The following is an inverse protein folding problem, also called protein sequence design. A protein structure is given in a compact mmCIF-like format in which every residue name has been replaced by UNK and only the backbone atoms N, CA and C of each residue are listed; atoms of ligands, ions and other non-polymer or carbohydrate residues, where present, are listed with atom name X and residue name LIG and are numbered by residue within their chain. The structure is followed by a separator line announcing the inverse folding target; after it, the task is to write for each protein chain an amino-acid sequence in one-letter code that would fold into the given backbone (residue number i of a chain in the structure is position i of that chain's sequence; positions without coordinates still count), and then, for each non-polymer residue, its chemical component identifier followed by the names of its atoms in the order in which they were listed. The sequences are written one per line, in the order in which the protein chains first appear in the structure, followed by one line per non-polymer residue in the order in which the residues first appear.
data_IF_297417312014
#
_entry.id   IF_297417312014
#
_cell.length_a   1.000
_cell.length_b   1.000
_cell.length_c   1.000
_cell.angle_alpha   90.00
_cell.angle_beta   90.00
_cell.angle_gamma   90.00
#
_symmetry.space_group_name_H-M   'P 1'
#
loop_
_entity.id
_entity.type
_entity.pdbx_description
1 polymer ?
#
# COMPACT_ATOMS: atom_id res chain seq x y z
N UNK A 1 -0.27 30.40 -18.03
CA UNK A 1 -2.03 29.81 -17.70
C UNK A 1 -3.01 30.39 -19.03
N UNK A 2 -3.43 29.14 -19.56
CA UNK A 2 -5.38 29.68 -20.52
C UNK A 2 -5.57 30.98 -19.89
N UNK A 3 -6.54 30.43 -18.82
CA UNK A 3 -7.03 31.55 -18.14
C UNK A 3 -6.55 33.83 -18.23
N UNK A 4 -4.92 33.56 -18.14
CA UNK A 4 -4.72 34.39 -18.45
C UNK A 4 -4.61 35.25 -19.85
N UNK A 5 -4.47 34.32 -20.68
CA UNK A 5 -4.20 34.21 -21.85
C UNK A 5 -5.59 34.98 -22.36
N UNK A 6 -6.81 33.95 -22.09
CA UNK A 6 -7.93 34.68 -22.82
C UNK A 6 -8.62 35.87 -21.94
N UNK A 7 -8.41 36.28 -20.89
CA UNK A 7 -8.27 37.30 -19.94
C UNK A 7 -7.64 38.83 -20.88
N UNK A 8 -6.42 38.22 -21.40
CA UNK A 8 -5.91 39.47 -22.28
C UNK A 8 -6.07 39.44 -23.68
N UNK A 9 -6.97 38.11 -24.30
CA UNK A 9 -7.76 38.57 -25.70
C UNK A 9 -9.72 39.19 -25.29
N UNK A 10 -10.19 39.42 -23.76
CA UNK A 10 -11.59 39.50 -23.40
C UNK A 10 -12.05 38.68 -23.98
N UNK A 11 -11.59 37.40 -24.17
CA UNK A 11 -12.87 36.34 -23.94
C UNK A 11 -12.76 35.45 -23.10
N UNK A 12 -13.14 35.99 -22.00
CA UNK A 12 -13.16 35.56 -20.71
C UNK A 12 -15.06 34.36 -20.49
N UNK A 13 -15.80 34.93 -21.13
CA UNK A 13 -17.17 34.43 -21.48
C UNK A 13 -16.48 32.55 -22.01
N UNK A 14 -15.75 32.47 -22.74
CA UNK A 14 -15.39 31.00 -23.40
C UNK A 14 -15.43 29.83 -21.71
N UNK A 15 -14.89 30.40 -20.98
CA UNK A 15 -14.94 29.36 -19.79
C UNK A 15 -16.22 29.44 -19.16
N UNK A 16 -17.65 30.24 -19.34
CA UNK A 16 -19.03 29.96 -19.03
C UNK A 16 -19.14 28.88 -20.11
N UNK A 17 -19.17 29.60 -21.79
CA UNK A 17 -19.43 28.52 -22.42
C UNK A 17 -19.31 26.93 -22.57
N UNK A 18 -17.93 26.73 -22.09
CA UNK A 18 -17.36 25.08 -21.93
C UNK A 18 -18.09 24.70 -20.32
N UNK A 19 -18.43 25.34 -19.97
CA UNK A 19 -18.89 25.11 -18.26
C UNK A 19 -17.58 24.86 -17.46
N UNK A 20 -16.51 25.17 -17.77
CA UNK A 20 -14.95 25.13 -16.83
C UNK A 20 -15.03 25.93 -15.62
N UNK A 21 -15.90 26.67 -15.25
CA UNK A 21 -15.74 28.11 -13.89
C UNK A 21 -16.59 26.91 -12.60
N UNK A 22 -17.05 25.85 -12.40
CA UNK A 22 -17.64 24.95 -11.89
C UNK A 22 -16.55 23.58 -11.73
N UNK A 23 -16.29 22.84 -12.39
CA UNK A 23 -15.13 21.97 -12.27
C UNK A 23 -13.87 22.99 -11.43
N UNK A 24 -13.30 24.07 -12.11
CA UNK A 24 -12.40 24.97 -11.19
C UNK A 24 -13.27 25.48 -9.59
N UNK A 25 -14.00 25.58 -9.63
CA UNK A 25 -14.58 25.82 -8.07
C UNK A 25 -14.47 24.29 -7.25
N UNK A 26 -15.23 23.58 -7.58
CA UNK A 26 -14.46 22.26 -7.19
C UNK A 26 -13.33 21.67 -6.77
N UNK A 27 -12.23 22.06 -7.80
CA UNK A 27 -10.73 21.62 -7.53
C UNK A 27 -10.62 22.63 -6.70
N UNK A 28 -10.67 23.83 -6.75
CA UNK A 28 -10.44 24.90 -5.10
C UNK A 28 -11.11 24.45 -3.95
N UNK A 29 -12.07 24.03 -3.93
CA UNK A 29 -12.67 23.58 -2.68
C UNK A 29 -12.45 22.13 -1.86
N UNK A 30 -12.19 21.40 -3.12
CA UNK A 30 -11.88 19.57 -2.48
C UNK A 30 -10.89 19.12 -2.96
N UNK A 31 -10.26 19.18 -3.59
CA UNK A 31 -8.87 18.72 -4.01
C UNK A 31 -7.93 18.93 -2.74
N UNK A 32 -7.33 17.64 -3.18
CA UNK A 32 -5.62 16.96 -1.92
C UNK A 32 -4.77 17.84 -1.91
N UNK A 33 -4.80 17.94 -3.37
CA UNK A 33 -3.54 18.01 -3.95
C UNK A 33 -3.27 20.25 -4.47
N UNK A 34 -2.07 20.37 -3.34
CA UNK A 34 -2.27 22.04 -3.09
C UNK A 34 -1.65 22.22 -4.62
N UNK A 35 -1.04 21.96 -5.11
CA UNK A 35 -0.92 22.90 -6.91
C UNK A 35 -2.01 22.58 -7.66
N UNK A 36 -2.72 21.83 -7.20
CA UNK A 36 -4.05 21.88 -8.13
C UNK A 36 -5.01 23.27 -7.62
N UNK A 37 -5.00 22.81 -6.44
CA UNK A 37 -6.11 24.14 -5.61
C UNK A 37 -5.50 25.82 -6.34
N UNK A 38 -3.93 25.71 -5.95
CA UNK A 38 -3.23 26.85 -6.46
C UNK A 38 -3.77 27.77 -7.60
N UNK A 39 -3.83 27.14 -8.91
CA UNK A 39 -3.76 26.89 -9.66
C UNK A 39 -5.27 27.33 -10.39
N UNK A 40 -6.49 26.60 -9.30
CA UNK A 40 -7.52 26.64 -9.49
C UNK A 40 -8.01 28.20 -8.94
N UNK A 41 -7.65 28.35 -7.57
CA UNK A 41 -7.97 29.60 -7.34
C UNK A 41 -7.45 31.05 -8.31
N UNK A 42 -6.30 30.57 -8.65
CA UNK A 42 -5.66 31.65 -9.72
C UNK A 42 -6.15 31.83 -10.98
N UNK A 43 -6.80 30.47 -11.44
CA UNK A 43 -7.80 30.71 -13.12
C UNK A 43 -9.31 31.31 -12.57
N UNK A 44 -9.98 31.18 -11.12
CA UNK A 44 -11.14 31.97 -10.55
C UNK A 44 -11.13 32.87 -10.29
N UNK A 45 -9.78 33.49 -9.71
CA UNK A 45 -9.52 35.16 -9.62
C UNK A 45 -9.36 35.74 -11.29
N UNK A 46 -8.99 34.81 -11.89
CA UNK A 46 -8.89 35.56 -13.15
C UNK A 46 -9.82 36.04 -14.38
N UNK A 47 -10.98 34.70 -13.56
CA UNK A 47 -12.12 35.27 -14.80
C UNK A 47 -13.24 36.04 -13.76
N UNK A 48 -12.85 36.59 -12.75
CA UNK A 48 -13.65 37.17 -11.72
C UNK A 48 -14.27 36.42 -10.52
N UNK A 49 -14.44 35.27 -10.48
CA UNK A 49 -15.46 34.61 -9.67
C UNK A 49 -15.14 34.43 -8.33
N UNK A 50 -15.75 34.57 -7.26
CA UNK A 50 -15.61 34.31 -5.70
C UNK A 50 -15.05 32.96 -5.46
N UNK A 51 -14.03 33.50 -4.88
CA UNK A 51 -12.57 32.16 -4.43
C UNK A 51 -13.71 31.61 -2.92
N UNK A 52 -14.14 29.85 -3.78
CA UNK A 52 -14.75 28.70 -2.97
C UNK A 52 -13.69 28.83 -1.27
N UNK A 53 -14.99 29.18 -0.33
CA UNK A 53 -14.39 28.61 0.80
C UNK A 53 -13.82 27.46 0.91
N UNK A 54 -12.71 27.32 1.71
CA UNK A 54 -11.56 25.37 1.81
C UNK A 54 -12.76 25.11 2.37
N UNK A 55 -13.47 24.10 2.34
CA UNK A 55 -14.19 23.01 3.34
C UNK A 55 -13.35 21.91 3.90
N UNK A 56 -13.64 21.49 4.87
CA UNK A 56 -12.75 20.63 5.49
C UNK A 56 -13.89 19.22 4.92
N UNK A 57 -12.54 18.61 4.79
CA UNK A 57 -12.76 16.82 4.08
C UNK A 57 -13.63 15.93 4.98
N UNK A 58 -13.59 16.45 6.26
CA UNK A 58 -14.64 15.53 7.24
C UNK A 58 -15.41 15.85 7.67
N UNK A 59 -16.46 15.25 6.32
CA UNK A 59 -17.60 15.78 6.22
C UNK A 59 -18.65 15.54 7.38
N UNK A 60 -18.41 14.41 7.87
CA UNK A 60 -19.46 14.17 9.15
C UNK A 60 -18.99 15.06 10.29
N UNK A 61 -18.34 15.91 10.38
CA UNK A 61 -18.32 17.04 11.23
C UNK A 61 -18.80 18.47 11.09
N UNK A 62 -18.89 18.13 9.46
CA UNK A 62 -19.72 19.63 9.35
C UNK A 62 -20.84 20.18 9.97
N UNK A 63 -20.91 21.36 10.13
CA UNK A 63 -22.45 22.09 10.62
C UNK A 63 -23.41 22.62 9.65
N UNK A 64 -24.59 22.78 10.15
CA UNK A 64 -25.63 23.39 9.15
C UNK A 64 -25.14 24.67 7.69
N UNK A 65 -24.08 25.30 8.40
CA UNK A 65 -23.26 26.49 7.61
C UNK A 65 -21.93 26.16 6.87
N UNK A 66 -21.52 24.80 6.79
CA UNK A 66 -20.76 24.02 6.02
C UNK A 66 -21.32 23.51 5.01
N UNK A 67 -22.73 22.92 5.62
CA UNK A 67 -23.50 22.34 4.50
C UNK A 67 -24.21 23.43 3.72
N UNK A 68 -24.41 24.82 3.87
CA UNK A 68 -24.79 25.82 3.25
C UNK A 68 -24.15 26.18 2.12
N UNK A 69 -22.94 26.19 2.69
CA UNK A 69 -21.52 26.55 2.34
C UNK A 69 -21.25 25.63 0.35
N UNK A 70 -21.40 24.66 1.00
CA UNK A 70 -21.49 23.38 -0.08
C UNK A 70 -22.38 23.53 -1.01
N UNK A 71 -24.03 23.78 -0.48
CA UNK A 71 -24.53 24.06 -1.61
C UNK A 71 -24.65 25.26 -2.37
N UNK A 72 -23.71 26.41 -1.98
CA UNK A 72 -24.05 27.01 -2.99
C UNK A 72 -22.53 26.89 -3.77
N UNK A 73 -21.46 26.24 -3.18
CA UNK A 73 -20.66 25.78 -4.48
C UNK A 73 -21.04 24.89 -5.22
N UNK A 74 -21.74 24.01 -4.97
CA UNK A 74 -22.75 23.20 -6.24
C UNK A 74 -23.01 23.42 -7.18
N UNK A 75 -23.93 24.97 -6.97
CA UNK A 75 -24.92 25.58 -7.80
C UNK A 75 -26.17 25.20 -7.14
N UNK A 76 -26.23 24.29 -6.07
CA UNK A 76 -27.92 24.28 -5.13
C UNK A 76 -28.04 25.64 -4.57
N UNK A 77 -28.05 26.61 -4.12
CA UNK A 77 -28.00 28.07 -3.55
C UNK A 77 -29.22 28.12 -3.41
N UNK A 78 -30.56 27.91 -4.60
CA UNK A 78 -31.70 28.16 -4.24
C UNK A 78 -32.52 27.28 -3.29
N UNK A 79 -31.74 26.28 -2.29
CA UNK A 79 -32.27 25.65 -1.52
C UNK A 79 -31.68 25.26 -0.05
N UNK A 80 -30.93 26.63 -0.16
CA UNK A 80 -30.34 26.78 1.42
C UNK A 80 -31.08 27.47 2.68
N UNK A 81 -32.64 27.82 1.93
CA UNK A 81 -33.18 28.11 3.44
C UNK A 81 -34.04 26.86 3.46
N UNK A 82 -34.25 25.82 2.55
CA UNK A 82 -35.08 24.97 2.95
C UNK A 82 -34.16 23.56 3.88
N UNK A 83 -32.92 23.62 3.60
CA UNK A 83 -31.68 22.89 4.03
C UNK A 83 -31.00 23.42 5.81
N UNK A 84 -31.28 25.05 5.58
CA UNK A 84 -31.49 25.43 7.22
C UNK A 84 -32.46 25.24 7.75
N UNK A 85 -33.50 25.51 7.05
CA UNK A 85 -34.92 25.39 7.77
C UNK A 85 -35.00 23.92 8.81
N UNK A 86 -34.25 23.02 8.00
CA UNK A 86 -34.16 21.55 8.18
C UNK A 86 -33.31 21.26 9.01
N UNK A 87 -32.47 22.14 9.62
CA UNK A 87 -31.03 22.08 10.71
C UNK A 87 -30.13 21.03 9.76
N UNK A 88 -30.39 20.80 8.41
CA UNK A 88 -29.07 19.53 7.97
C UNK A 88 -28.11 19.45 8.11
N UNK A 89 -27.23 18.99 9.09
CA UNK A 89 -25.50 19.25 9.04
C UNK A 89 -25.17 18.35 8.28
N UNK A 90 -23.64 18.19 8.68
CA UNK A 90 -23.00 16.82 7.89
C UNK A 90 -23.55 15.53 8.19
N UNK A 91 -24.11 14.69 9.22
CA UNK A 91 -24.66 13.26 9.47
C UNK A 91 -25.79 13.19 8.37
N UNK A 92 -26.74 13.77 8.45
CA UNK A 92 -27.63 14.29 7.70
C UNK A 92 -27.72 14.37 6.63
N UNK A 93 -27.02 15.13 6.39
CA UNK A 93 -26.74 15.39 4.98
C UNK A 93 -25.95 13.85 4.30
N UNK A 94 -25.31 13.22 4.77
CA UNK A 94 -24.70 11.87 4.48
C UNK A 94 -25.67 11.05 4.53
N UNK A 95 -26.79 10.78 5.08
CA UNK A 95 -27.57 9.79 5.23
C UNK A 95 -28.93 9.89 4.71
N UNK A 96 -29.18 11.10 4.14
CA UNK A 96 -30.43 12.32 3.24
C UNK A 96 -30.84 11.14 1.88
N UNK A 97 -32.04 10.59 2.02
CA UNK A 97 -32.80 9.90 1.06
C UNK A 97 -33.39 10.73 -0.04
N UNK A 98 -33.71 9.80 -1.27
CA UNK A 98 -34.83 10.30 -2.25
C UNK A 98 -35.94 10.92 -1.74
N UNK A 99 -36.69 10.47 -0.39
CA UNK A 99 -37.77 11.09 -0.17
C UNK A 99 -37.84 11.86 0.56
N UNK A 100 -36.72 11.97 1.55
CA UNK A 100 -36.31 13.04 2.35
C UNK A 100 -36.43 14.64 1.45
N UNK A 101 -35.53 14.28 0.52
CA UNK A 101 -35.23 15.38 -0.70
C UNK A 101 -36.43 15.66 -1.06
N UNK A 102 -37.57 14.53 -1.37
CA UNK A 102 -38.60 15.45 -2.09
C UNK A 102 -39.42 16.10 -1.18
N UNK A 103 -39.68 15.27 -0.05
CA UNK A 103 -41.27 15.68 1.14
C UNK A 103 -40.31 16.91 1.61
N UNK A 104 -39.39 16.66 2.97
CA UNK A 104 -38.85 17.95 3.53
C UNK A 104 -38.21 18.85 3.20
N UNK A 105 -37.36 18.67 1.89
CA UNK A 105 -36.38 19.79 1.50
C UNK A 105 -37.33 20.37 0.19
N UNK A 106 -38.23 19.89 -0.29
CA UNK A 106 -39.09 20.02 -1.41
C UNK A 106 -38.47 20.12 -2.95
N UNK A 107 -37.43 19.32 -2.63
CA UNK A 107 -36.93 19.05 -3.89
C UNK A 107 -37.86 18.27 -5.06
N UNK A 108 -38.72 18.64 -5.27
CA UNK A 108 -39.84 17.95 -5.97
C UNK A 108 -39.57 17.57 -7.21
N UNK A 109 -38.79 18.15 -7.91
CA UNK A 109 -38.24 17.57 -9.71
C UNK A 109 -37.38 16.54 -9.61
N UNK A 110 -37.62 15.67 -10.15
CA UNK A 110 -36.31 14.45 -9.94
C UNK A 110 -35.52 14.30 -10.68
N UNK A 111 -35.27 15.34 -11.91
CA UNK A 111 -34.19 15.89 -12.52
C UNK A 111 -32.83 16.35 -11.38
N UNK A 112 -33.81 17.24 -10.72
CA UNK A 112 -32.97 18.65 -9.52
C UNK A 112 -32.45 17.10 -8.79
N UNK A 113 -33.32 16.48 -8.25
CA UNK A 113 -33.25 15.39 -7.56
C UNK A 113 -31.64 14.74 -7.66
N UNK A 114 -32.09 14.34 -8.99
CA UNK A 114 -30.63 13.35 -9.26
C UNK A 114 -29.75 14.15 -9.83
N UNK A 115 -29.32 15.04 -9.75
CA UNK A 115 -27.93 16.49 -9.93
C UNK A 115 -27.67 15.92 -8.42
N UNK A 116 -28.14 16.75 -7.84
CA UNK A 116 -28.04 16.74 -6.28
C UNK A 116 -27.43 15.33 -5.94
N UNK A 117 -28.28 14.38 -5.67
CA UNK A 117 -27.67 12.65 -5.45
C UNK A 117 -26.18 12.40 -6.51
N UNK A 118 -26.35 13.15 -7.61
CA UNK A 118 -24.28 12.80 -8.41
C UNK A 118 -23.67 13.67 -7.21
N UNK A 119 -24.21 15.09 -7.23
CA UNK A 119 -22.89 15.76 -6.40
C UNK A 119 -22.55 15.31 -4.49
N UNK A 120 -23.74 14.58 -4.12
CA UNK A 120 -23.50 14.10 -2.96
C UNK A 120 -22.62 12.81 -3.00
N UNK A 121 -22.97 11.82 -4.18
CA UNK A 121 -22.25 10.67 -4.74
C UNK A 121 -20.52 11.52 -4.43
N UNK A 122 -20.16 12.19 -5.17
CA UNK A 122 -19.02 12.63 -5.55
C UNK A 122 -18.64 13.17 -4.06
N UNK A 123 -19.31 13.90 -3.37
CA UNK A 123 -18.97 14.43 -1.97
C UNK A 123 -18.62 13.05 -0.88
N UNK A 124 -19.44 12.28 -0.83
CA UNK A 124 -19.06 11.02 0.03
C UNK A 124 -17.78 10.56 -0.68
N UNK A 125 -17.57 10.21 -1.95
CA UNK A 125 -16.61 9.57 -2.37
C UNK A 125 -15.26 10.41 -2.27
N UNK A 126 -15.39 11.43 -1.78
CA UNK A 126 -13.94 12.20 -1.71
C UNK A 126 -13.97 12.43 -0.42
N UNK A 127 -15.11 12.54 0.82
CA UNK A 127 -15.15 12.34 1.97
C UNK A 127 -13.67 11.57 2.91
N UNK A 128 -13.45 12.61 3.60
CA UNK A 128 -13.07 11.66 4.68
C UNK A 128 -13.56 11.44 6.22
N UNK A 129 -13.58 9.96 6.70
CA UNK A 129 -14.02 9.61 7.60
C UNK A 129 -13.52 8.99 8.45
N UNK A 130 -12.47 9.36 8.76
CA UNK A 130 -11.25 9.11 9.94
C UNK A 130 -11.83 8.76 11.45
N UNK A 131 -12.22 9.51 11.42
CA UNK A 131 -13.37 10.17 12.72
C UNK A 131 -14.49 9.19 13.36
N UNK A 132 -14.53 8.73 12.20
CA UNK A 132 -15.92 7.59 12.81
C UNK A 132 -15.55 6.00 11.99
N UNK A 133 -14.29 5.62 10.97
CA UNK A 133 -14.42 4.37 10.61
C UNK A 133 -12.75 4.19 11.01
N UNK A 134 -13.35 3.57 12.54
CA UNK A 134 -12.14 2.69 12.99
C UNK A 134 -11.29 1.64 12.55
N UNK A 135 -11.90 0.97 11.56
CA UNK A 135 -11.83 -0.10 10.88
C UNK A 135 -11.06 -0.16 9.22
N UNK A 136 -11.16 1.23 9.10
CA UNK A 136 -10.26 1.70 7.73
C UNK A 136 -11.36 1.16 6.59
N UNK A 137 -12.53 0.78 6.71
CA UNK A 137 -13.33 0.08 6.12
C UNK A 137 -13.50 1.14 4.49
N UNK A 138 -13.55 2.27 4.52
CA UNK A 138 -13.75 3.25 3.39
C UNK A 138 -12.12 3.04 2.62
N UNK A 139 -10.97 2.29 3.25
CA UNK A 139 -9.90 1.68 2.53
C UNK A 139 -10.65 0.06 1.35
N UNK A 140 -11.18 0.01 2.15
CA UNK A 140 -11.51 -1.68 1.73
C UNK A 140 -12.66 -1.47 0.66
N UNK A 141 -13.50 -0.72 1.05
CA UNK A 141 -14.25 -0.23 -0.62
C UNK A 141 -13.57 0.52 -1.52
N UNK A 142 -12.70 1.06 -1.38
CA UNK A 142 -11.86 1.40 -2.75
C UNK A 142 -11.44 0.30 -2.94
N UNK A 143 -11.09 -0.79 -2.32
CA UNK A 143 -10.35 -1.91 -3.50
C UNK A 143 -10.87 -2.67 -3.89
N UNK A 144 -11.99 -2.76 -3.65
CA UNK A 144 -13.50 -3.61 -4.44
C UNK A 144 -13.47 -2.43 -5.37
N UNK A 145 -13.30 -0.89 -5.33
CA UNK A 145 -14.16 -0.59 -6.42
C UNK A 145 -13.94 1.20 -6.45
N UNK A 146 -13.40 2.21 -6.55
CA UNK A 146 -13.52 3.41 -6.16
C UNK A 146 -14.95 3.80 -6.39
N UNK A 147 -15.94 3.65 -6.93
CA UNK A 147 -17.28 3.95 -6.70
C UNK A 147 -18.10 3.41 -5.57
N UNK A 148 -17.33 2.57 -4.66
CA UNK A 148 -18.10 1.68 -3.70
C UNK A 148 -17.57 2.62 -2.19
N UNK A 149 -16.89 3.78 -2.08
CA UNK A 149 -16.32 4.60 -1.72
C UNK A 149 -17.44 5.55 -1.01
N UNK A 150 -18.81 5.72 -1.80
CA UNK A 150 -20.02 6.53 -1.29
C UNK A 150 -20.56 5.91 -0.22
N UNK A 151 -20.58 4.63 0.22
CA UNK A 151 -21.35 3.66 0.90
C UNK A 151 -20.78 3.54 2.15
N UNK A 152 -19.83 4.17 2.65
CA UNK A 152 -18.58 4.11 3.62
C UNK A 152 -19.15 4.49 4.95
N UNK A 153 -19.69 5.82 4.36
CA UNK A 153 -20.27 6.69 5.90
C UNK A 153 -21.91 5.96 6.56
N UNK A 154 -22.57 5.19 5.64
CA UNK A 154 -24.16 4.55 6.02
C UNK A 154 -23.54 2.47 6.47
N UNK A 155 -22.85 2.57 5.70
CA UNK A 155 -22.24 1.15 6.75
C UNK A 155 -21.55 1.54 8.23
N UNK A 156 -20.38 2.18 8.32
CA UNK A 156 -20.30 2.58 9.68
C UNK A 156 -21.05 3.41 10.75
N UNK A 157 -22.39 3.82 10.15
CA UNK A 157 -23.45 4.23 11.00
C UNK A 157 -24.14 3.05 11.05
N UNK A 158 -24.38 2.02 10.52
CA UNK A 158 -24.94 0.75 10.66
C UNK A 158 -24.15 0.02 11.50
N UNK A 159 -22.99 0.40 12.08
CA UNK A 159 -22.16 -0.37 13.21
C UNK A 159 -21.35 -1.72 11.92
N UNK A 160 -21.39 -1.16 10.74
CA UNK A 160 -20.77 -1.98 9.93
C UNK A 160 -19.37 -1.77 10.04
N UNK A 161 -18.01 -2.77 10.47
CA UNK A 161 -17.12 -2.42 10.68
C UNK A 161 -16.15 -4.09 9.87
N UNK A 162 -15.33 -4.04 9.42
CA UNK A 162 -14.44 -5.43 9.00
C UNK A 162 -14.69 -6.25 9.19
N UNK A 163 -14.96 -6.51 10.63
CA UNK A 163 -15.19 -8.16 11.60
C UNK A 163 -16.85 -8.28 10.72
N UNK A 164 -17.21 -7.85 11.06
CA UNK A 164 -18.75 -7.69 10.82
C UNK A 164 -19.45 -7.80 9.49
N UNK A 165 -18.63 -7.02 8.23
CA UNK A 165 -18.47 -7.69 7.19
C UNK A 165 -18.86 -9.26 6.44
N UNK A 166 -18.39 -10.36 7.41
CA UNK A 166 -18.22 -11.69 7.04
C UNK A 166 -19.87 -11.90 7.04
N UNK A 167 -20.46 -11.40 7.91
CA UNK A 167 -22.06 -12.00 8.06
C UNK A 167 -22.85 -10.69 7.37
N UNK A 168 -22.58 -10.20 6.87
CA UNK A 168 -23.60 -9.45 5.78
C UNK A 168 -24.33 -10.07 4.68
N UNK A 169 -25.36 -10.26 5.03
CA UNK A 169 -26.28 -10.51 3.94
C UNK A 169 -26.61 -9.16 2.82
N UNK A 170 -27.34 -10.03 1.39
CA UNK A 170 -27.81 -9.00 0.78
C UNK A 170 -29.12 -8.24 1.34
N UNK A 171 -29.64 -8.34 1.87
CA UNK A 171 -30.94 -7.70 3.04
C UNK A 171 -30.28 -6.98 3.80
N UNK A 172 -28.99 -7.04 4.40
CA UNK A 172 -28.75 -5.96 5.29
C UNK A 172 -28.00 -5.16 4.27
N UNK A 173 -27.48 -5.16 3.69
CA UNK A 173 -27.00 -4.45 2.24
C UNK A 173 -27.87 -3.52 1.83
N UNK A 174 -28.90 -4.19 1.11
CA UNK A 174 -30.16 -3.50 0.51
C UNK A 174 -31.05 -2.28 1.60
N UNK A 175 -31.65 -3.09 2.59
CA UNK A 175 -32.46 -2.17 3.70
C UNK A 175 -31.35 -1.32 4.79
N UNK A 176 -30.93 -2.30 5.33
CA UNK A 176 -29.95 -1.37 6.25
C UNK A 176 -28.26 -0.16 5.68
N UNK A 177 -27.75 -0.71 4.55
CA UNK A 177 -26.64 0.33 4.30
C UNK A 177 -27.33 1.27 2.77
N UNK A 178 -28.27 0.78 2.48
CA UNK A 178 -29.08 1.45 1.65
C UNK A 178 -28.57 1.45 0.13
N UNK A 179 -27.90 0.16 0.00
CA UNK A 179 -27.32 0.01 -1.43
C UNK A 179 -28.13 -0.62 -2.69
N UNK A 180 -28.97 -0.18 -2.56
CA UNK A 180 -30.32 -0.46 -3.80
C UNK A 180 -29.77 -0.48 -5.39
N UNK A 181 -28.53 -0.42 -5.87
CA UNK A 181 -27.89 -0.98 -6.76
C UNK A 181 -27.51 -2.51 -6.96
N UNK A 182 -28.15 -3.24 -7.22
CA UNK A 182 -27.83 -4.88 -6.93
C UNK A 182 -26.32 -5.13 -7.64
N UNK A 183 -26.04 -4.47 -8.60
CA UNK A 183 -24.84 -4.98 -8.79
C UNK A 183 -23.29 -4.48 -8.40
N UNK A 184 -23.55 -3.26 -7.48
CA UNK A 184 -23.02 -2.88 -6.54
C UNK A 184 -23.03 -4.05 -5.19
N UNK A 185 -24.32 -4.05 -4.98
CA UNK A 185 -24.03 -5.51 -3.71
C UNK A 185 -23.79 -7.09 -3.95
N UNK A 186 -24.12 -7.51 -5.25
CA UNK A 186 -23.25 -8.74 -5.85
C UNK A 186 -21.60 -8.21 -5.94
N UNK A 187 -21.04 -7.28 -6.24
CA UNK A 187 -20.06 -6.96 -6.20
C UNK A 187 -19.20 -6.79 -4.95
N UNK A 188 -19.86 -6.19 -3.47
CA UNK A 188 -19.11 -5.97 -2.81
C UNK A 188 -19.83 -7.48 -2.17
N UNK A 189 -21.13 -8.09 -1.99
CA UNK A 189 -20.78 -9.59 -1.61
C UNK A 189 -19.61 -10.50 -1.35
N UNK A 190 -19.58 -10.76 -3.28
CA UNK A 190 -18.45 -11.50 -3.59
C UNK A 190 -16.90 -11.01 -3.15
N UNK A 191 -16.71 -9.72 -3.24
CA UNK A 191 -15.86 -9.79 -2.28
C UNK A 191 -15.14 -9.76 -0.99
N UNK A 192 -16.60 -9.61 0.14
CA UNK A 192 -16.56 -10.16 1.28
C UNK A 192 -16.70 -11.80 1.22
N UNK A 193 -16.76 -12.66 0.05
CA UNK A 193 -16.84 -13.88 0.18
C UNK A 193 -15.38 -14.32 -0.27
N UNK A 194 -14.86 -13.44 -1.60
CA UNK A 194 -13.36 -13.38 -1.80
C UNK A 194 -12.54 -12.97 -0.46
N UNK A 195 -12.79 -12.48 -0.03
CA UNK A 195 -11.57 -11.42 1.34
C UNK A 195 -11.60 -12.75 2.16
N UNK A 196 -12.87 -13.37 2.73
CA UNK A 196 -12.42 -14.84 3.38
C UNK A 196 -11.06 -15.87 2.81
N UNK A 197 -11.04 -15.78 1.35
CA UNK A 197 -9.99 -16.78 0.79
C UNK A 197 -8.67 -15.86 0.07
N UNK A 198 -9.24 -14.93 0.19
CA UNK A 198 -7.86 -14.13 -0.74
C UNK A 198 -7.17 -12.66 0.58
N UNK A 199 -8.02 -12.37 1.17
CA UNK A 199 -7.59 -11.13 2.35
C UNK A 199 -7.72 -11.16 3.54
N UNK A 200 -6.89 -12.05 4.33
CA UNK A 200 -6.81 -12.03 5.83
C UNK A 200 -6.81 -10.48 6.52
N UNK A 201 -7.12 -10.40 7.16
CA UNK A 201 -7.27 -8.85 8.19
C UNK A 201 -6.13 -8.49 8.84
N UNK A 202 -5.07 -8.98 7.94
CA UNK A 202 -3.85 -8.64 8.91
C UNK A 202 -2.97 -7.68 8.21
N UNK A 203 -3.40 -6.39 8.06
CA UNK A 203 -2.14 -5.31 8.29
C UNK A 203 -2.98 -4.08 8.59
N UNK A 204 -2.40 -4.07 9.61
CA UNK A 204 -1.79 -2.55 10.19
C UNK A 204 -2.81 -1.57 11.38
N UNK A 205 -2.62 -2.38 12.74
CA UNK A 205 -2.40 -1.81 13.72
C UNK A 205 -1.68 -2.45 15.05
N UNK A 206 -0.71 -2.58 15.77
CA UNK A 206 -0.17 -2.97 16.74
C UNK A 206 -1.36 -2.26 17.91
N UNK A 207 -1.87 -3.38 18.82
CA UNK A 207 -0.91 -4.18 19.85
C UNK A 207 -1.99 -5.04 20.54
N UNK A 208 -1.80 -5.90 21.12
CA UNK A 208 -1.99 -7.59 21.07
C UNK A 208 -3.06 -7.91 22.45
N UNK A 209 -3.72 -8.97 21.97
CA UNK A 209 -4.75 -10.00 22.66
C UNK A 209 -5.12 -10.80 22.07
N UNK A 210 -4.26 -11.60 22.08
CA UNK A 210 -4.73 -13.31 21.95
C UNK A 210 -5.84 -14.13 20.94
N UNK A 211 -5.79 -14.59 20.19
CA UNK A 211 -4.68 -16.30 19.83
C UNK A 211 -4.42 -16.55 18.50
N UNK A 212 -3.10 -16.98 18.02
CA UNK A 212 -2.72 -17.54 17.08
C UNK A 212 -2.73 -18.31 15.98
N UNK A 213 -2.72 -17.38 14.51
CA UNK A 213 -2.24 -17.91 13.12
C UNK A 213 -1.15 -16.93 13.10
N UNK A 214 -0.14 -17.58 13.28
CA UNK A 214 1.18 -16.98 12.88
C UNK A 214 1.44 -16.88 11.28
N UNK A 215 1.94 -15.38 11.30
CA UNK A 215 1.84 -14.68 9.98
C UNK A 215 2.88 -14.84 9.29
N UNK A 216 3.22 -16.02 8.11
CA UNK A 216 4.14 -16.59 7.40
C UNK A 216 5.14 -15.76 7.15
N UNK A 217 6.06 -15.84 7.75
CA UNK A 217 7.37 -14.94 7.29
C UNK A 217 8.27 -15.39 5.31
N UNK A 218 8.26 -14.95 4.71
CA UNK A 218 8.21 -14.85 3.43
C UNK A 218 9.70 -14.56 3.08
N UNK A 219 10.23 -13.39 3.54
CA UNK A 219 11.72 -13.07 3.55
C UNK A 219 12.44 -12.28 5.14
N UNK A 220 13.36 -12.88 5.28
CA UNK A 220 14.05 -12.35 6.63
C UNK A 220 15.37 -11.38 5.96
N UNK A 221 15.37 -10.34 6.57
CA UNK A 221 17.14 -9.61 5.98
C UNK A 221 17.71 -9.75 7.39
N UNK A 222 18.71 -10.29 6.88
CA UNK A 222 19.84 -9.87 7.63
C UNK A 222 21.02 -8.45 6.97
N UNK A 223 21.29 -8.00 8.08
CA UNK A 223 21.88 -6.70 7.85
C UNK A 223 22.68 -6.32 8.99
N UNK A 224 24.47 -5.60 8.48
CA UNK A 224 24.99 -5.20 9.68
C UNK A 224 24.57 -3.85 10.12
N UNK A 225 24.65 -3.59 10.76
CA UNK A 225 23.33 -2.34 11.83
C UNK A 225 24.37 -0.93 11.18
N UNK A 226 25.85 -1.14 11.23
CA UNK A 226 26.39 0.02 10.92
C UNK A 226 26.71 0.52 9.44
N UNK A 227 26.28 -0.30 8.94
CA UNK A 227 26.45 -0.16 7.23
C UNK A 227 25.57 -0.21 6.51
N UNK A 228 25.02 -1.26 6.80
CA UNK A 228 24.01 -2.22 6.02
C UNK A 228 22.53 -1.01 5.89
N UNK A 229 22.14 -0.33 7.07
CA UNK A 229 20.69 -0.36 7.68
C UNK A 229 19.90 0.33 6.54
N UNK A 230 20.30 1.46 5.46
CA UNK A 230 19.93 1.96 4.18
C UNK A 230 19.63 0.92 3.10
N UNK A 231 20.55 -0.06 2.83
CA UNK A 231 20.09 -0.39 1.72
C UNK A 231 19.18 -1.71 2.41
N UNK A 232 19.37 -2.21 3.91
CA UNK A 232 18.50 -3.27 4.17
C UNK A 232 16.85 -2.82 4.03
N UNK A 233 16.51 -1.20 4.46
CA UNK A 233 15.55 -0.14 4.22
C UNK A 233 14.94 -0.22 3.31
N UNK A 234 15.47 0.00 2.17
CA UNK A 234 15.55 0.25 0.84
C UNK A 234 15.00 -1.20 0.08
N UNK A 235 15.65 -2.36 0.14
CA UNK A 235 15.10 -3.76 -0.08
C UNK A 235 13.93 -4.16 0.44
N UNK A 236 13.77 -3.25 1.98
CA UNK A 236 12.44 -3.82 2.25
C UNK A 236 11.33 -3.35 1.48
N UNK A 237 11.65 -1.86 1.71
CA UNK A 237 10.14 -0.99 1.01
C UNK A 237 10.19 -1.53 -0.24
N UNK A 238 11.04 -1.81 -1.44
CA UNK A 238 11.10 -2.44 -2.95
C UNK A 238 10.12 -3.80 -2.65
N UNK A 239 10.94 -4.68 -1.60
CA UNK A 239 10.06 -5.75 -1.53
C UNK A 239 8.52 -6.34 -0.97
N UNK A 240 8.29 -5.52 -0.19
CA UNK A 240 7.20 -4.96 0.15
C UNK A 240 6.09 -4.60 -0.65
N UNK A 241 6.52 -3.62 -1.55
CA UNK A 241 5.89 -3.29 -2.69
C UNK A 241 5.52 -4.09 -4.06
N UNK A 242 5.94 -5.51 -3.92
CA UNK A 242 6.40 -6.50 -4.65
C UNK A 242 5.63 -7.45 -3.97
N UNK A 243 4.66 -7.44 -2.74
CA UNK A 243 3.79 -8.41 -1.80
C UNK A 243 4.91 -9.77 -1.33
N UNK A 244 6.00 -9.15 -0.74
CA UNK A 244 6.63 -10.01 0.10
C UNK A 244 6.19 -9.52 1.29
N UNK A 245 6.22 -10.90 2.95
CA UNK A 245 6.51 -10.49 3.96
C UNK A 245 7.91 -10.37 4.19
N UNK A 246 8.40 -9.10 4.29
CA UNK A 246 9.72 -9.03 4.54
C UNK A 246 9.87 -8.46 6.21
N UNK A 247 10.48 -9.22 6.92
CA UNK A 247 11.18 -8.71 8.22
C UNK A 247 12.71 -8.30 8.02
N UNK A 248 13.00 -7.28 8.89
CA UNK A 248 14.08 -6.62 8.89
C UNK A 248 14.13 -6.40 10.66
N UNK A 249 15.91 -6.32 10.97
CA UNK A 249 15.45 -6.36 12.73
C UNK A 249 16.01 -4.18 12.81
N UNK A 250 14.82 -4.30 13.51
CA UNK A 250 14.54 -2.91 13.68
C UNK A 250 14.73 -2.52 14.84
N UNK A 251 15.90 -1.67 15.37
CA UNK A 251 16.28 -0.86 16.36
C UNK A 251 15.72 -0.79 17.71
N UNK A 252 14.45 -1.36 18.01
CA UNK A 252 13.48 -1.62 19.44
C UNK A 252 13.64 -2.83 20.28
N UNK A 253 15.09 -3.27 20.70
CA UNK A 253 15.01 -4.41 21.45
C UNK A 253 15.90 -4.00 22.47
N UNK A 254 15.02 -3.29 23.33
CA UNK A 254 15.76 -3.25 24.92
C UNK A 254 15.85 -4.86 25.38
N UNK A 255 17.18 -4.92 26.19
CA UNK A 255 17.50 -6.15 26.40
C UNK A 255 16.32 -7.27 26.96
N UNK A 256 16.82 -8.05 26.68
CA UNK A 256 16.38 -9.41 27.42
C UNK A 256 15.64 -10.79 27.60
N UNK A 257 15.05 -10.80 26.14
CA UNK A 257 14.80 -11.89 26.31
C UNK A 257 13.86 -12.30 24.77
N UNK A 258 14.39 -11.73 23.83
CA UNK A 258 13.68 -11.90 22.12
C UNK A 258 14.68 -12.55 20.92
N UNK A 259 15.65 -12.95 21.60
CA UNK A 259 17.03 -13.46 21.23
C UNK A 259 16.15 -15.16 20.59
N UNK A 260 15.50 -15.87 21.38
CA UNK A 260 14.60 -16.92 20.29
C UNK A 260 13.60 -16.51 19.68
N UNK A 261 13.14 -15.54 19.55
CA UNK A 261 11.82 -15.20 18.31
C UNK A 261 12.64 -14.39 17.18
N UNK A 262 14.16 -14.03 17.09
CA UNK A 262 14.75 -13.65 16.05
C UNK A 262 15.06 -15.00 15.19
N UNK A 263 15.81 -15.83 16.29
CA UNK A 263 16.23 -17.29 15.54
C UNK A 263 15.20 -17.85 14.95
N UNK A 264 13.70 -17.72 15.59
CA UNK A 264 12.46 -18.16 14.95
C UNK A 264 12.16 -17.95 13.73
N UNK A 265 12.02 -16.96 13.85
CA UNK A 265 12.27 -16.49 12.54
C UNK A 265 12.53 -16.40 11.33
N UNK A 266 13.98 -16.66 11.26
CA UNK A 266 14.70 -16.77 10.30
C UNK A 266 14.63 -18.50 10.15
N UNK A 267 13.89 -19.25 11.35
CA UNK A 267 13.76 -20.37 10.93
C UNK A 267 12.63 -21.04 10.05
N UNK A 268 11.40 -19.51 9.80
CA UNK A 268 10.35 -19.55 9.61
C UNK A 268 10.29 -19.15 8.07
N UNK A 269 11.20 -17.95 7.70
CA UNK A 269 11.40 -17.53 6.44
C UNK A 269 11.76 -18.84 5.79
N UNK A 270 11.21 -18.55 4.63
CA UNK A 270 11.36 -19.51 3.41
C UNK A 270 12.88 -18.78 2.71
N UNK A 271 13.15 -17.34 2.60
CA UNK A 271 14.24 -16.64 1.90
C UNK A 271 14.65 -16.16 3.12
N UNK A 272 15.95 -15.83 3.10
CA UNK A 272 17.21 -15.01 3.71
C UNK A 272 17.66 -14.10 2.82
N UNK A 273 18.09 -12.89 3.12
CA UNK A 273 19.18 -11.45 2.34
C UNK A 273 19.87 -11.82 3.20
N UNK A 274 21.11 -11.39 2.91
CA UNK A 274 22.33 -11.44 3.41
C UNK A 274 22.74 -10.16 3.20
N UNK A 275 21.95 -8.98 3.19
CA UNK A 275 22.61 -7.53 3.43
C UNK A 275 24.28 -7.34 3.30
N UNK A 276 25.80 -7.23 2.52
CA UNK A 276 26.87 -7.47 2.51
C UNK A 276 27.44 -6.09 2.13
N UNK A 277 27.58 -4.71 3.33
CA UNK A 277 28.22 -3.96 2.85
C UNK A 277 29.76 -4.42 3.07
N UNK A 278 30.53 -3.11 2.81
CA UNK A 278 32.23 -2.72 3.27
C UNK A 278 32.42 -3.47 4.84
N UNK A 279 32.75 -4.16 5.46
CA UNK A 279 33.53 -4.64 6.95
C UNK A 279 32.05 -5.17 7.33
N UNK A 280 30.98 -5.78 6.51
CA UNK A 280 29.72 -6.30 7.07
C UNK A 280 30.16 -7.76 7.87
N UNK A 281 31.42 -8.76 7.50
CA UNK A 281 31.77 -10.09 8.22
C UNK A 281 32.72 -9.86 8.86
N UNK A 282 33.60 -8.54 9.53
CA UNK A 282 34.74 -8.43 10.08
C UNK A 282 34.63 -8.87 11.77
N UNK A 283 33.12 -8.42 12.57
CA UNK A 283 32.88 -8.77 13.75
C UNK A 283 32.87 -10.65 13.61
N UNK A 284 32.21 -11.11 12.69
CA UNK A 284 31.77 -12.30 12.68
C UNK A 284 33.34 -13.43 12.49
N UNK A 285 34.32 -13.14 11.46
CA UNK A 285 35.49 -13.14 12.07
C UNK A 285 36.50 -13.30 13.35
N UNK A 286 36.14 -12.38 13.80
CA UNK A 286 36.67 -11.60 15.06
C UNK A 286 36.14 -12.46 16.50
N UNK A 287 35.22 -13.10 16.01
CA UNK A 287 34.19 -13.52 17.18
C UNK A 287 34.51 -15.33 17.33
N UNK A 288 35.29 -15.53 18.44
CA UNK A 288 35.56 -16.74 18.47
C UNK A 288 34.74 -17.35 19.69
N UNK A 289 33.53 -16.84 20.20
CA UNK A 289 32.31 -17.34 20.91
C UNK A 289 30.81 -17.27 20.50
N UNK A 290 31.17 -16.75 18.99
CA UNK A 290 29.93 -17.01 18.43
C UNK A 290 28.87 -16.38 18.92
N UNK A 291 29.36 -14.71 19.47
CA UNK A 291 28.29 -13.79 19.85
C UNK A 291 27.48 -13.04 19.17
N UNK A 292 28.24 -12.84 17.75
CA UNK A 292 27.80 -11.94 17.12
C UNK A 292 26.59 -12.70 16.46
N UNK A 293 25.55 -11.03 16.04
CA UNK A 293 23.68 -11.35 15.74
C UNK A 293 24.17 -12.31 14.27
N UNK A 294 25.09 -11.25 13.51
CA UNK A 294 24.64 -11.52 11.81
C UNK A 294 25.39 -12.89 11.97
N UNK A 295 26.24 -13.73 12.28
CA UNK A 295 26.94 -15.07 12.44
C UNK A 295 25.93 -16.19 12.81
N UNK A 296 25.07 -15.86 13.99
CA UNK A 296 23.65 -16.59 14.66
C UNK A 296 22.73 -16.53 13.68
N UNK A 297 22.84 -15.52 12.98
CA UNK A 297 21.53 -15.57 11.73
C UNK A 297 21.67 -16.41 10.24
N UNK A 298 22.92 -16.23 9.93
CA UNK A 298 23.77 -17.09 8.84
C UNK A 298 23.52 -18.38 9.13
N UNK A 299 24.23 -19.05 10.26
CA UNK A 299 23.88 -20.19 10.70
C UNK A 299 22.63 -20.93 10.74
N UNK A 300 21.52 -19.95 11.52
CA UNK A 300 20.12 -20.29 11.83
C UNK A 300 19.80 -20.84 10.00
N UNK A 301 20.07 -19.87 9.63
CA UNK A 301 19.33 -19.58 8.33
C UNK A 301 19.66 -21.21 6.94
N UNK A 302 21.18 -21.66 7.59
CA UNK A 302 21.60 -22.58 6.78
C UNK A 302 21.42 -24.16 7.40
N UNK A 303 21.06 -23.75 8.47
CA UNK A 303 20.61 -24.91 9.41
C UNK A 303 19.73 -25.04 8.94
N UNK A 304 18.23 -24.37 8.59
CA UNK A 304 16.93 -24.33 8.55
C UNK A 304 17.03 -24.66 6.53
N UNK A 305 18.09 -24.80 5.70
CA UNK A 305 17.91 -24.89 4.62
C UNK A 305 16.65 -23.86 3.95
N UNK A 306 16.93 -22.57 4.47
CA UNK A 306 16.20 -21.25 3.55
C UNK A 306 16.93 -20.84 2.24
N UNK A 307 16.63 -20.47 1.60
CA UNK A 307 17.07 -20.00 0.59
C UNK A 307 17.73 -18.83 0.43
N UNK A 308 19.13 -19.06 0.77
CA UNK A 308 19.98 -17.78 1.17
C UNK A 308 20.77 -16.85 -0.33
N UNK A 309 19.83 -15.59 -0.07
CA UNK A 309 20.66 -14.91 -1.20
C UNK A 309 21.84 -13.96 -1.17
N UNK A 310 22.65 -13.52 -0.71
CA UNK A 310 23.56 -12.09 -0.78
C UNK A 310 23.44 -11.57 -1.58
N UNK A 311 23.01 -10.20 -0.88
CA UNK A 311 23.07 -8.92 -1.69
C UNK A 311 24.54 -7.86 -1.11
N UNK A 312 25.32 -7.81 -2.39
CA UNK A 312 26.77 -6.86 -2.15
C UNK A 312 27.04 -5.84 -2.69
N UNK A 313 27.15 -4.78 -1.90
CA UNK A 313 27.24 -3.27 -2.15
C UNK A 313 28.78 -3.18 -1.91
N UNK A 314 29.60 -3.22 -2.55
CA UNK A 314 30.84 -2.57 -2.28
C UNK A 314 32.07 -3.18 -1.12
N UNK A 315 31.00 -5.15 -1.49
CA UNK A 315 31.90 -5.69 -0.49
C UNK A 315 32.55 -6.83 -1.31
N UNK A 316 33.89 -7.22 -1.02
CA UNK A 316 34.52 -8.17 -0.71
C UNK A 316 34.77 -9.07 -0.12
N UNK A 317 34.97 -10.55 -0.86
CA UNK A 317 34.69 -12.08 -0.25
C UNK A 317 35.93 -12.18 0.62
N UNK A 318 36.51 -12.72 2.26
CA UNK A 318 36.83 -12.67 2.56
C UNK A 318 37.92 -14.45 2.14
N UNK A 319 39.19 -14.85 2.75
CA UNK A 319 39.17 -16.01 2.52
C UNK A 319 38.18 -17.18 3.23
N UNK A 320 37.83 -18.34 2.69
CA UNK A 320 37.01 -19.32 3.02
C UNK A 320 37.62 -19.52 4.59
N UNK A 321 38.70 -19.81 4.96
CA UNK A 321 39.35 -19.91 5.86
C UNK A 321 39.34 -18.90 6.79
N UNK A 322 39.55 -17.91 6.95
CA UNK A 322 38.95 -16.50 7.84
C UNK A 322 37.99 -16.93 8.40
N UNK A 323 36.66 -17.23 7.37
CA UNK A 323 35.27 -17.30 8.34
C UNK A 323 35.43 -18.06 8.90
N UNK A 324 34.86 -18.39 10.20
CA UNK A 324 34.37 -19.43 11.23
C UNK A 324 33.79 -20.84 9.99
N UNK A 325 33.62 -21.79 10.61
CA UNK A 325 33.28 -22.86 10.01
C UNK A 325 32.06 -23.66 9.98
N UNK A 326 31.48 -23.03 10.82
CA UNK A 326 29.73 -22.87 10.89
C UNK A 326 29.32 -22.08 9.76
N UNK A 327 30.03 -21.04 9.47
CA UNK A 327 29.13 -19.84 8.29
C UNK A 327 29.56 -19.99 6.56
N UNK A 328 30.99 -20.76 6.81
CA UNK A 328 31.89 -20.83 5.69
C UNK A 328 30.93 -21.32 4.21
N UNK A 329 29.83 -22.32 4.80
CA UNK A 329 28.73 -22.18 3.76
C UNK A 329 28.09 -20.99 2.18
N UNK A 330 28.34 -19.83 3.52
CA UNK A 330 27.44 -18.71 3.13
C UNK A 330 28.63 -17.75 1.60
N UNK A 331 29.44 -18.66 1.52
CA UNK A 331 30.22 -18.17 -0.04
C UNK A 331 30.23 -18.60 -0.93
N UNK A 332 29.36 -20.04 -1.01
CA UNK A 332 29.06 -20.68 -2.50
C UNK A 332 27.81 -20.70 -2.94
N UNK A 333 26.87 -19.32 -2.26
CA UNK A 333 25.57 -19.19 -2.68
C UNK A 333 25.87 -18.00 -3.76
N UNK A 334 24.90 -17.97 -4.48
CA UNK A 334 24.70 -17.42 -5.79
C UNK A 334 24.07 -15.85 -5.10
N UNK A 335 25.13 -14.85 -5.01
CA UNK A 335 24.79 -13.32 -4.71
C UNK A 335 24.49 -12.84 -6.04
N UNK A 336 23.98 -11.14 -5.31
CA UNK A 336 23.78 -10.10 -6.64
C UNK A 336 24.44 -8.82 -6.03
N UNK A 337 24.97 -8.74 -6.92
CA UNK A 337 26.00 -7.26 -6.92
C UNK A 337 24.71 -6.21 -6.93
N UNK A 338 24.96 -5.39 -6.02
CA UNK A 338 24.20 -4.43 -5.85
C UNK A 338 24.91 -3.25 -6.63
N UNK A 339 24.25 -2.26 -7.28
CA UNK A 339 24.69 -1.26 -8.17
C UNK A 339 23.66 0.11 -8.33
N UNK A 340 23.74 1.23 -7.34
CA UNK A 340 23.18 2.04 -7.11
C UNK A 340 22.39 2.99 -8.32
N UNK A 341 22.75 2.84 -9.53
CA UNK A 341 22.22 3.42 -10.90
C UNK A 341 21.18 2.21 -11.54
N UNK A 342 21.23 1.07 -11.23
CA UNK A 342 20.60 -0.01 -11.77
C UNK A 342 19.47 -0.79 -10.79
N UNK A 343 19.02 0.05 -9.60
CA UNK A 343 18.15 -0.38 -8.75
C UNK A 343 17.09 -1.57 -8.44
N UNK A 344 16.36 -1.18 -9.94
CA UNK A 344 15.31 -1.89 -10.03
C UNK A 344 15.52 -3.22 -11.19
N UNK A 345 16.35 -2.62 -11.70
CA UNK A 345 17.19 -4.47 -12.50
C UNK A 345 17.69 -5.48 -11.08
N UNK A 346 18.76 -4.61 -10.71
CA UNK A 346 19.10 -5.74 -9.43
C UNK A 346 17.91 -6.08 -8.36
N UNK A 347 16.65 -5.55 -8.27
CA UNK A 347 15.45 -6.02 -7.07
C UNK A 347 14.68 -6.78 -8.38
N UNK A 348 14.39 -6.80 -9.42
CA UNK A 348 13.76 -7.58 -10.19
C UNK A 348 14.47 -9.28 -10.28
N UNK A 349 16.10 -8.90 -10.27
CA UNK A 349 16.70 -10.35 -10.54
C UNK A 349 16.87 -11.06 -8.95
N UNK A 350 16.60 -10.21 -8.51
CA UNK A 350 16.67 -10.09 -6.54
C UNK A 350 15.14 -10.95 -6.49
N UNK A 351 13.97 -10.47 -6.88
CA UNK A 351 12.62 -11.28 -7.21
C UNK A 351 12.89 -12.49 -7.83
N UNK A 352 13.30 -12.76 -8.99
CA UNK A 352 13.18 -13.85 -9.56
C UNK A 352 13.90 -15.77 -8.47
N UNK A 353 15.42 -14.46 -7.81
CA UNK A 353 15.64 -15.61 -6.77
C UNK A 353 15.20 -15.98 -5.69
N UNK A 354 14.14 -14.88 -5.15
CA UNK A 354 13.17 -15.32 -4.42
C UNK A 354 12.02 -16.21 -4.82
N UNK A 355 11.06 -16.25 -6.07
CA UNK A 355 10.20 -16.70 -6.10
C UNK A 355 10.76 -18.00 -7.07
N UNK A 356 12.15 -18.63 -6.70
CA UNK A 356 12.45 -19.93 -6.80
C UNK A 356 12.47 -20.27 -8.91
N UNK A 357 12.24 -19.16 -9.63
CA UNK A 357 12.12 -19.23 -11.34
C UNK A 357 13.16 -20.57 -11.72
N UNK A 358 13.21 -21.77 -11.94
CA UNK A 358 14.05 -22.49 -12.34
C UNK A 358 14.66 -22.12 -13.32
N UNK A 359 15.75 -21.63 -12.98
CA UNK A 359 17.67 -21.92 -13.81
C UNK A 359 17.78 -22.88 -14.96
N UNK A 360 16.37 -23.74 -14.87
CA UNK A 360 16.39 -25.09 -15.68
C UNK A 360 15.99 -24.79 -17.26
N UNK A 361 14.95 -23.55 -17.40
CA UNK A 361 14.33 -22.79 -18.62
C UNK A 361 15.32 -21.84 -19.40
N UNK A 362 16.36 -21.85 -19.19
CA UNK A 362 17.49 -21.08 -19.23
C UNK A 362 18.38 -22.08 -21.19
N UNK A 363 18.54 -23.18 -20.63
CA UNK A 363 18.68 -24.64 -21.88
C UNK A 363 18.42 -24.51 -22.85
N UNK A 364 16.99 -23.73 -23.18
CA UNK A 364 16.67 -24.16 -24.60
C UNK A 364 15.91 -22.85 -25.70
N UNK A 365 16.65 -22.28 -25.34
CA UNK A 365 16.34 -20.94 -25.91
C UNK A 365 17.43 -19.75 -26.48
N UNK A 366 18.60 -20.27 -26.09
CA UNK A 366 20.41 -19.87 -26.80
C UNK A 366 20.52 -20.33 -28.16
N UNK A 367 19.91 -21.19 -28.45
CA UNK A 367 20.32 -21.61 -30.10
C UNK A 367 20.22 -20.49 -30.96
N UNK A 368 20.44 -19.01 -30.74
CA UNK A 368 19.97 -18.10 -32.31
C UNK A 368 20.53 -17.21 -31.84
N UNK A 369 22.21 -16.89 -31.48
CA UNK A 369 22.49 -15.76 -31.96
C UNK A 369 24.24 -16.02 -30.99
N UNK A 370 24.93 -16.33 -31.75
CA UNK A 370 26.23 -16.59 -31.47
C UNK A 370 27.10 -15.13 -32.60
N UNK A 371 27.32 -14.32 -31.26
CA UNK A 371 28.74 -13.79 -31.10
C UNK A 371 28.89 -12.74 -30.17
N UNK A 372 29.94 -12.94 -29.53
CA UNK A 372 30.65 -12.29 -28.79
C UNK A 372 30.67 -12.09 -27.10
N UNK A 373 30.27 -13.59 -26.45
CA UNK A 373 31.02 -13.72 -25.33
C UNK A 373 32.85 -13.66 -25.12
N UNK A 374 33.22 -13.27 -24.46
CA UNK A 374 35.01 -12.83 -23.95
C UNK A 374 34.27 -13.20 -22.48
N UNK A 375 35.70 -14.60 -22.23
CA UNK A 375 35.96 -15.98 -21.11
C UNK A 375 35.96 -14.66 -20.03
N UNK A 376 35.61 -14.96 -18.77
CA UNK A 376 36.12 -15.11 -17.94
C UNK A 376 35.79 -16.59 -17.13
N UNK A 377 37.16 -17.22 -16.62
CA UNK A 377 36.54 -18.47 -16.10
C UNK A 377 36.31 -18.70 -14.56
N UNK A 378 35.89 -19.68 -14.30
CA UNK A 378 35.58 -19.95 -12.68
C UNK A 378 36.22 -21.34 -11.91
N UNK A 379 36.69 -21.81 -11.36
CA UNK A 379 36.90 -23.27 -11.54
C UNK A 379 35.94 -24.32 -10.81
N UNK A 380 35.72 -25.02 -11.17
CA UNK A 380 34.94 -26.45 -10.77
C UNK A 380 35.24 -27.00 -9.70
N UNK A 381 35.65 -27.45 -8.49
CA UNK A 381 35.81 -28.46 -7.68
C UNK A 381 35.04 -29.15 -7.96
N UNK A 382 35.44 -30.62 -7.98
CA UNK A 382 34.25 -31.74 -8.29
C UNK A 382 33.98 -32.33 -7.20
N UNK A 383 33.19 -32.74 -6.62
CA UNK A 383 32.88 -33.18 -5.25
C UNK A 383 32.87 -34.71 -5.90
N UNK A 384 34.27 -35.45 -5.03
CA UNK A 384 34.10 -37.33 -5.28
C UNK A 384 33.24 -37.73 -3.80
N UNK A 385 32.38 -38.39 -4.96
CA UNK A 385 31.51 -39.63 -3.86
C UNK A 385 32.55 -40.31 -3.26
N UNK A 386 32.96 -41.02 -2.49
CA UNK A 386 33.12 -41.85 -1.59
C UNK A 386 31.90 -43.04 -1.72
N UNK A 387 32.56 -44.30 -2.81
CA UNK A 387 31.81 -45.44 -2.67
C UNK A 387 32.54 -46.37 -1.82
N UNK A 388 31.58 -46.93 -1.04
CA UNK A 388 32.31 -48.33 -0.19
C UNK A 388 32.29 -49.21 -0.95
N UNK A 389 33.84 -49.49 -0.54
CA UNK A 389 33.62 -51.31 -1.37
C UNK A 389 34.01 -52.19 -0.50
N UNK A 390 33.34 -53.08 0.49
CA UNK A 390 33.66 -54.22 1.02
C UNK A 390 34.71 -55.18 -0.01
N UNK A 391 36.01 -55.46 0.80
CA UNK A 391 35.71 -56.97 0.88
C UNK A 391 37.59 -56.91 1.81
N UNK A 392 37.07 -58.02 2.88
CA UNK A 392 37.91 -59.50 2.79
C UNK A 392 37.26 -60.55 3.74
#
# INVERSE_FOLDING_TARGET
MEAGIKKDQDRIKVFYEIGAVRPLIRVASSSCNPTAVRFAVQALTIIGEEIPSKLSLSVPTWSTDDVLTWLKQIGFGGFRDAFKDSQVDGDLLLLLTDEQLRDDISMSNSLIRKRFLRELVELKTSADYSSCDSTKLRRWLRRVGPEYMQYTYHMVHCGIDRTTLEWLTEDHLLEDCGIVNGVHRMKIQNAIKAGSRLFPLSSETSSPSKENIAPKLDVFISYRRATGSQLASLLKVHLQLRGFNVFIDVEKLEAGKFDNKLLENVKKAKNFILVLTPDALDRCITDTEGKDWVRKEIVAAIESSCNIVPVMSSFSWPTPEELPEDMRAVCYFNGIKWIHDYQDACIDKLERFLRGEDMSKRGRLSKMSSKDEEVFDTPRYRLHRMGSSDSI
#
